data_IF_953796531637
#
_entry.id   IF_953796531637
#
_cell.length_a   1.000
_cell.length_b   1.000
_cell.length_c   1.000
_cell.angle_alpha   90.00
_cell.angle_beta   90.00
_cell.angle_gamma   90.00
#
_symmetry.space_group_name_H-M   'P 1'
#
loop_
_entity.id
_entity.type
_entity.pdbx_description
1 polymer ?
#
# COMPACT_ATOMS: atom_id res chain seq x y z
N UNK A 1 -10.54 -3.99 -11.63
CA UNK A 1 -9.76 -5.18 -12.49
C UNK A 1 -8.11 -5.16 -12.23
N UNK A 2 -7.70 -5.47 -11.54
CA UNK A 2 -6.33 -5.92 -11.23
C UNK A 2 -5.55 -6.67 -12.43
N UNK A 3 -3.92 -5.62 -12.78
CA UNK A 3 -3.22 -6.46 -13.26
C UNK A 3 -2.13 -7.52 -12.81
N UNK A 4 -2.75 -8.88 -12.45
CA UNK A 4 -1.81 -10.19 -11.60
C UNK A 4 -0.89 -10.77 -12.21
N UNK A 5 0.22 -9.84 -12.96
CA UNK A 5 1.10 -10.25 -13.57
C UNK A 5 2.59 -8.75 -13.54
N UNK A 6 3.75 -8.95 -13.43
CA UNK A 6 4.99 -8.91 -12.50
C UNK A 6 5.54 -8.41 -14.15
N UNK A 7 4.66 -7.50 -14.45
CA UNK A 7 4.79 -6.50 -15.64
C UNK A 7 5.11 -4.66 -15.08
N UNK A 8 6.39 -4.07 -15.32
CA UNK A 8 6.40 -2.98 -14.90
C UNK A 8 5.15 -1.90 -14.87
N UNK A 9 4.51 -1.42 -14.14
CA UNK A 9 3.88 -0.19 -14.51
C UNK A 9 4.31 1.10 -15.63
N UNK A 10 3.00 1.22 -16.08
CA UNK A 10 3.08 2.46 -16.88
C UNK A 10 2.24 3.80 -16.04
N UNK A 11 2.75 4.84 -16.15
CA UNK A 11 2.40 6.11 -15.34
C UNK A 11 2.47 6.95 -16.33
N UNK A 12 0.81 7.41 -16.83
CA UNK A 12 0.77 8.67 -17.75
C UNK A 12 0.89 9.78 -17.17
N UNK A 13 1.94 10.40 -18.06
CA UNK A 13 2.75 11.81 -17.87
C UNK A 13 2.04 13.02 -17.68
N UNK A 14 0.38 12.91 -17.97
CA UNK A 14 -0.67 13.88 -18.06
C UNK A 14 -1.40 13.81 -16.92
N UNK A 15 -2.24 12.81 -16.36
CA UNK A 15 -3.24 12.20 -15.60
C UNK A 15 -2.69 11.21 -14.31
N UNK A 16 -1.51 11.15 -14.37
CA UNK A 16 -0.80 10.02 -13.59
C UNK A 16 -1.53 9.47 -12.93
N UNK A 17 -2.26 8.42 -13.90
CA UNK A 17 -3.31 7.22 -13.53
C UNK A 17 -1.73 5.87 -14.26
N UNK A 18 -2.25 4.82 -13.44
CA UNK A 18 -1.56 3.69 -13.71
C UNK A 18 -2.08 2.29 -14.85
N UNK A 19 -1.06 2.10 -15.74
CA UNK A 19 -1.86 0.93 -16.44
C UNK A 19 -0.36 0.17 -16.66
N UNK A 20 -0.79 -1.42 -17.17
CA UNK A 20 -0.15 -2.21 -17.32
C UNK A 20 0.93 -2.39 -18.34
N UNK A 21 1.74 -3.42 -18.61
CA UNK A 21 2.72 -2.80 -19.99
C UNK A 21 1.82 -4.14 -20.51
N UNK A 22 1.82 -5.53 -19.52
CA UNK A 22 1.47 -6.84 -20.36
C UNK A 22 0.07 -6.89 -21.44
N UNK A 23 -0.37 -8.40 -21.33
CA UNK A 23 -1.30 -8.82 -22.65
C UNK A 23 -2.58 -7.70 -22.50
N UNK A 24 -2.75 -7.01 -21.47
CA UNK A 24 -4.16 -6.54 -21.53
C UNK A 24 -3.90 -4.57 -21.88
N UNK A 25 -2.43 -4.87 -22.04
CA UNK A 25 -1.78 -3.34 -22.50
C UNK A 25 -2.58 -1.70 -22.00
N UNK A 26 -3.39 -1.91 -20.82
CA UNK A 26 -4.02 -0.75 -20.37
C UNK A 26 -3.91 0.77 -20.67
N UNK A 27 -2.21 0.52 -20.85
CA UNK A 27 -1.33 1.58 -21.04
C UNK A 27 -1.59 2.29 -22.67
N UNK A 28 -1.90 1.52 -23.34
CA UNK A 28 -2.47 1.67 -25.15
C UNK A 28 -4.33 2.12 -25.01
N UNK A 29 -4.79 1.58 -24.37
CA UNK A 29 -6.19 1.42 -23.96
C UNK A 29 -6.52 2.74 -23.45
N UNK A 30 -5.55 3.29 -22.37
CA UNK A 30 -5.54 4.58 -22.15
C UNK A 30 -5.28 6.41 -22.95
N UNK A 31 -4.38 5.40 -23.59
CA UNK A 31 -3.93 6.55 -25.11
C UNK A 31 -4.91 6.81 -25.53
N UNK A 32 -6.14 5.43 -26.25
CA UNK A 32 -7.07 5.38 -27.11
C UNK A 32 -8.01 6.29 -26.92
N UNK A 33 -8.21 5.93 -25.29
CA UNK A 33 -9.82 6.87 -24.89
C UNK A 33 -9.29 8.13 -24.73
N UNK A 34 -8.10 8.87 -23.91
CA UNK A 34 -7.74 9.90 -23.38
C UNK A 34 -6.85 10.97 -24.44
N UNK A 35 -6.09 10.25 -25.21
CA UNK A 35 -5.38 11.15 -26.08
C UNK A 35 -4.55 11.38 -25.29
N UNK A 36 -4.31 11.11 -24.26
CA UNK A 36 -2.97 11.26 -23.87
C UNK A 36 -1.66 10.54 -24.40
N UNK A 37 -0.16 11.11 -25.13
CA UNK A 37 0.70 10.02 -25.47
C UNK A 37 1.89 9.57 -24.72
N UNK A 38 2.29 10.30 -23.63
CA UNK A 38 3.58 9.99 -23.13
C UNK A 38 3.17 9.09 -21.56
N UNK A 39 4.22 7.92 -21.53
CA UNK A 39 4.05 7.55 -20.76
C UNK A 39 5.06 6.96 -19.70
N UNK A 40 5.36 6.79 -18.31
CA UNK A 40 6.57 6.77 -17.98
C UNK A 40 6.06 5.09 -17.29
N UNK A 41 7.10 4.29 -17.64
CA UNK A 41 7.42 2.70 -17.39
C UNK A 41 8.65 2.80 -15.99
N UNK A 42 8.43 2.37 -15.18
CA UNK A 42 9.11 2.09 -13.70
C UNK A 42 8.75 0.97 -13.62
N UNK A 43 10.70 0.10 -13.87
CA UNK A 43 10.55 -1.17 -13.29
C UNK A 43 11.60 -0.73 -11.75
N UNK A 44 11.39 -1.46 -10.83
CA UNK A 44 12.38 -2.27 -9.93
C UNK A 44 12.95 -3.83 -9.79
N UNK A 45 13.91 -3.35 -9.75
CA UNK A 45 14.80 -5.13 -9.60
C UNK A 45 15.69 -4.89 -8.49
N UNK A 46 15.40 -6.20 -7.58
CA UNK A 46 16.01 -6.25 -6.41
C UNK A 46 17.98 -6.24 -6.57
N UNK A 47 18.11 -5.45 -5.96
CA UNK A 47 19.29 -5.56 -5.26
C UNK A 47 20.42 -6.88 -5.44
N UNK A 48 21.59 -7.55 -6.09
CA UNK A 48 22.18 -8.17 -5.84
C UNK A 48 22.46 -8.06 -4.21
N UNK A 49 22.76 -8.95 -3.45
CA UNK A 49 23.58 -9.01 -1.97
C UNK A 49 24.66 -9.18 -1.97
N UNK A 50 25.65 -8.32 -2.44
CA UNK A 50 26.93 -8.73 -2.45
C UNK A 50 27.34 -9.16 -0.97
N UNK A 51 28.15 -10.21 -0.25
CA UNK A 51 28.02 -10.08 0.98
C UNK A 51 29.56 -10.56 1.34
N UNK A 52 30.47 -9.88 0.96
CA UNK A 52 31.89 -10.16 1.19
C UNK A 52 32.51 -9.37 2.51
N UNK A 53 31.42 -9.40 3.36
CA UNK A 53 31.68 -8.56 4.71
C UNK A 53 31.06 -9.67 5.90
N UNK A 54 31.62 -10.28 6.62
CA UNK A 54 30.91 -11.66 7.34
C UNK A 54 29.62 -10.87 8.18
N UNK A 55 29.10 -11.32 8.59
CA UNK A 55 27.38 -11.08 9.26
C UNK A 55 27.78 -10.73 10.60
N UNK A 56 27.56 -9.03 10.56
CA UNK A 56 27.92 -8.05 11.53
C UNK A 56 27.65 -9.07 13.18
N UNK A 57 28.04 -8.97 14.01
CA UNK A 57 27.78 -9.90 15.42
C UNK A 57 26.55 -9.27 15.79
N UNK A 58 25.46 -9.85 15.71
CA UNK A 58 24.21 -9.04 16.94
C UNK A 58 24.20 -9.14 18.02
N UNK A 59 25.10 -8.29 18.43
CA UNK A 59 25.02 -7.55 19.65
C UNK A 59 24.29 -6.60 20.48
N UNK A 60 23.05 -6.40 19.81
CA UNK A 60 22.64 -4.90 19.78
C UNK A 60 21.37 -4.98 19.11
N UNK A 61 19.82 -5.58 19.31
CA UNK A 61 18.43 -5.56 18.65
C UNK A 61 18.27 -4.42 18.19
N UNK A 62 19.41 -3.34 16.95
CA UNK A 62 18.48 -2.13 16.38
C UNK A 62 18.57 -2.93 15.50
N UNK A 63 16.89 -2.69 14.82
CA UNK A 63 16.21 -2.74 14.23
C UNK A 63 16.59 -1.67 12.83
N UNK A 64 17.95 -1.75 12.23
CA UNK A 64 18.26 -0.65 11.20
C UNK A 64 17.11 0.02 10.41
N UNK A 65 16.41 1.16 10.10
CA UNK A 65 15.64 1.22 8.99
C UNK A 65 16.09 1.14 7.48
N UNK A 66 15.82 -0.30 7.17
CA UNK A 66 16.58 -0.48 5.81
C UNK A 66 15.47 0.46 5.04
N UNK A 67 15.86 1.02 4.21
CA UNK A 67 14.94 2.00 2.54
C UNK A 67 14.81 1.26 1.78
N UNK A 68 13.65 1.66 0.90
CA UNK A 68 13.40 0.75 -0.55
C UNK A 68 14.45 0.96 -1.27
N UNK A 69 15.53 1.97 -1.70
CA UNK A 69 16.46 2.35 -2.33
C UNK A 69 17.51 1.02 -1.66
N UNK A 70 17.72 1.35 -0.76
CA UNK A 70 18.68 -0.02 -0.04
C UNK A 70 18.81 -1.75 -0.97
N UNK A 71 17.60 -1.98 -1.49
CA UNK A 71 16.80 -3.23 -1.64
C UNK A 71 16.78 -3.25 -3.31
N UNK A 72 16.57 -2.25 -4.16
CA UNK A 72 16.15 -2.20 -5.22
C UNK A 72 16.58 -1.22 -5.86
N UNK A 73 17.01 -1.39 -7.33
CA UNK A 73 17.47 -0.57 -8.16
C UNK A 73 16.30 -0.34 -8.92
N UNK A 74 16.05 1.07 -9.33
CA UNK A 74 14.74 1.53 -9.84
C UNK A 74 15.52 2.28 -11.69
N UNK A 75 14.99 1.41 -12.24
CA UNK A 75 15.04 2.14 -13.85
C UNK A 75 13.75 2.36 -14.76
N UNK A 76 13.73 3.51 -15.72
CA UNK A 76 12.62 4.39 -15.48
C UNK A 76 12.65 4.44 -17.24
N UNK A 77 11.56 4.35 -17.77
CA UNK A 77 11.83 4.91 -19.83
C UNK A 77 10.33 5.32 -20.33
N UNK A 78 10.62 6.36 -20.73
CA UNK A 78 9.55 7.45 -21.15
C UNK A 78 9.42 6.47 -22.57
N UNK A 79 7.90 6.31 -23.22
CA UNK A 79 7.30 5.96 -24.27
C UNK A 79 6.36 7.23 -24.60
N UNK A 80 6.33 7.26 -26.27
CA UNK A 80 4.92 8.12 -26.51
C UNK A 80 4.30 7.11 -27.42
N UNK A 81 3.40 6.61 -27.51
CA UNK A 81 2.30 6.02 -27.74
C UNK A 81 1.73 6.25 -29.00
N UNK A 82 1.53 8.01 -29.45
CA UNK A 82 1.20 8.47 -30.56
C UNK A 82 2.36 8.56 -31.62
N UNK A 83 3.62 8.29 -30.99
CA UNK A 83 4.85 8.50 -31.57
C UNK A 83 5.26 6.82 -32.37
N UNK A 84 4.79 6.09 -31.24
CA UNK A 84 5.66 4.72 -31.34
C UNK A 84 6.58 4.81 -31.35
N UNK A 85 7.20 5.60 -30.44
CA UNK A 85 8.77 5.80 -29.44
C UNK A 85 8.97 5.56 -28.43
N UNK A 86 9.88 4.67 -28.37
CA UNK A 86 10.14 4.31 -26.87
C UNK A 86 11.26 4.79 -26.75
N UNK A 87 11.87 4.84 -25.47
CA UNK A 87 13.09 5.70 -24.52
C UNK A 87 13.30 7.07 -25.11
N UNK A 88 12.01 7.56 -25.00
CA UNK A 88 12.89 8.63 -25.17
C UNK A 88 13.67 10.08 -24.06
N UNK A 89 14.65 10.78 -24.59
CA UNK A 89 15.45 11.19 -23.59
C UNK A 89 14.66 12.08 -22.61
N UNK A 90 15.00 12.01 -21.59
CA UNK A 90 14.50 12.66 -20.43
C UNK A 90 14.79 13.71 -20.12
N UNK A 91 15.96 14.18 -20.69
CA UNK A 91 16.86 15.21 -20.62
C UNK A 91 15.86 16.39 -20.99
N UNK A 92 14.88 16.49 -22.04
CA UNK A 92 14.29 17.07 -22.79
C UNK A 92 13.24 18.28 -22.09
N UNK A 93 13.28 18.88 -22.00
CA UNK A 93 12.63 20.28 -21.44
C UNK A 93 12.04 20.05 -20.35
N UNK A 94 10.79 19.92 -19.84
CA UNK A 94 9.83 20.10 -19.09
C UNK A 94 10.01 18.37 -18.54
N UNK A 95 10.14 17.60 -19.14
CA UNK A 95 10.24 15.93 -18.53
C UNK A 95 11.33 15.63 -17.74
N UNK A 96 12.25 16.10 -17.27
CA UNK A 96 12.98 15.74 -16.32
C UNK A 96 12.47 16.30 -14.66
N UNK A 97 11.37 17.16 -14.99
CA UNK A 97 10.84 17.66 -13.51
C UNK A 97 9.85 17.05 -13.46
N UNK A 98 9.04 16.51 -14.32
CA UNK A 98 7.20 15.80 -13.86
C UNK A 98 8.20 14.03 -13.77
N UNK A 99 9.13 13.71 -14.10
CA UNK A 99 9.63 12.37 -14.03
C UNK A 99 9.98 12.25 -12.50
N UNK A 100 10.79 13.24 -12.35
CA UNK A 100 11.27 13.31 -10.45
C UNK A 100 9.81 13.65 -10.35
N UNK A 101 9.02 14.08 -10.01
CA UNK A 101 8.06 14.71 -9.34
C UNK A 101 7.32 13.42 -9.41
N UNK A 102 6.83 12.46 -9.90
CA UNK A 102 6.26 10.91 -10.00
C UNK A 102 7.10 10.44 -9.29
N UNK A 103 8.88 10.09 -9.53
CA UNK A 103 9.15 9.60 -8.41
C UNK A 103 9.63 9.48 -7.21
N UNK A 104 9.34 11.05 -6.81
CA UNK A 104 9.26 11.45 -5.05
C UNK A 104 8.06 11.33 -4.31
N UNK A 105 6.78 11.46 -5.09
CA UNK A 105 5.42 11.46 -4.61
C UNK A 105 5.26 10.39 -3.91
N UNK A 106 4.69 10.92 -2.87
CA UNK A 106 4.35 9.76 -1.69
C UNK A 106 3.21 8.71 -2.05
N UNK A 107 3.24 7.11 -1.82
CA UNK A 107 2.78 6.41 -2.31
C UNK A 107 1.43 6.04 -1.23
N UNK A 108 0.27 5.67 -1.94
CA UNK A 108 -1.19 5.72 -1.51
C UNK A 108 -0.64 4.84 0.12
N UNK A 109 -0.05 3.95 -0.04
CA UNK A 109 0.39 3.62 1.57
C UNK A 109 0.70 4.22 2.30
N UNK A 110 1.95 5.07 1.72
CA UNK A 110 2.74 5.65 2.88
C UNK A 110 2.23 7.22 3.01
N UNK A 111 0.97 7.61 2.30
CA UNK A 111 -0.11 8.79 2.36
C UNK A 111 -1.32 8.04 3.76
N UNK A 112 -1.38 6.88 3.47
CA UNK A 112 -2.31 6.68 4.57
C UNK A 112 -1.92 5.87 5.79
N UNK A 113 -0.77 5.49 5.85
CA UNK A 113 0.45 5.14 6.71
C UNK A 113 0.23 6.45 7.61
N UNK A 114 0.64 7.73 6.94
CA UNK A 114 0.93 8.87 8.11
C UNK A 114 -0.09 9.54 8.14
N UNK A 115 -1.49 9.22 7.67
CA UNK A 115 -2.78 9.47 8.26
C UNK A 115 -2.89 8.77 9.74
N UNK A 116 -2.56 7.89 9.37
CA UNK A 116 -3.31 6.48 10.46
C UNK A 116 -2.13 7.15 11.69
N UNK A 117 -0.95 7.66 11.61
CA UNK A 117 -0.18 8.12 12.74
C UNK A 117 -0.45 9.79 12.82
N UNK A 118 -0.88 9.94 12.13
CA UNK A 118 -1.59 11.51 12.28
C UNK A 118 -3.17 11.71 13.07
N UNK A 119 -3.46 10.31 13.00
CA UNK A 119 -5.11 10.31 13.33
C UNK A 119 -5.35 10.32 14.83
N UNK A 120 -5.51 11.74 15.29
CA UNK A 120 -6.27 11.77 16.91
C UNK A 120 -7.56 11.68 16.65
N UNK A 121 -7.65 10.04 17.65
CA UNK A 121 -8.87 9.39 17.95
C UNK A 121 -9.47 10.79 19.42
N UNK A 122 -10.62 11.44 18.68
CA UNK A 122 -11.49 11.90 19.39
C UNK A 122 -12.58 11.20 20.32
N UNK A 123 -12.42 10.71 21.59
CA UNK A 123 -13.54 10.06 22.30
C UNK A 123 -14.82 10.36 21.59
N UNK A 124 -15.36 9.09 21.71
CA UNK A 124 -16.95 9.81 21.70
C UNK A 124 -17.73 9.84 22.60
N UNK A 125 -18.87 10.14 22.62
CA UNK A 125 -19.43 10.79 24.12
C UNK A 125 -19.68 9.31 25.07
N UNK A 126 -19.93 8.23 24.18
CA UNK A 126 -20.13 6.73 24.51
C UNK A 126 -19.00 5.85 25.27
N UNK A 127 -17.84 6.39 24.93
CA UNK A 127 -16.49 5.82 25.54
C UNK A 127 -16.29 6.54 26.64
N UNK A 128 -16.44 8.25 26.59
CA UNK A 128 -16.56 9.26 28.65
C UNK A 128 -17.27 8.78 29.14
N UNK A 129 -18.39 7.94 29.07
CA UNK A 129 -19.87 7.71 29.65
C UNK A 129 -20.32 6.32 29.91
N UNK A 130 -18.92 6.04 29.64
CA UNK A 130 -19.02 3.87 29.25
C UNK A 130 -18.94 3.34 30.61
N UNK A 131 -20.29 3.35 31.76
CA UNK A 131 -20.78 2.32 32.70
C UNK A 131 -20.42 0.71 32.23
N UNK A 132 -19.48 -0.10 32.61
CA UNK A 132 -19.57 -1.59 33.33
C UNK A 132 -19.89 -2.10 34.11
N UNK A 133 -21.13 -3.15 33.72
CA UNK A 133 -21.71 -3.45 34.73
C UNK A 133 -20.92 -4.16 35.64
N UNK A 134 -21.06 -4.08 37.43
CA UNK A 134 -20.17 -5.13 37.94
C UNK A 134 -19.94 -6.61 37.36
N UNK A 135 -18.67 -7.05 36.83
CA UNK A 135 -18.28 -8.01 36.81
C UNK A 135 -19.12 -9.09 37.51
N UNK A 136 -20.03 -10.19 37.12
CA UNK A 136 -20.07 -11.25 37.16
C UNK A 136 -19.10 -12.23 36.94
N UNK A 137 -18.18 -12.34 37.85
CA UNK A 137 -16.85 -12.97 37.56
C UNK A 137 -17.32 -14.42 37.67
N UNK A 138 -18.30 -14.75 36.54
CA UNK A 138 -17.90 -16.34 36.46
C UNK A 138 -17.37 -16.01 34.87
N UNK A 139 -16.01 -16.09 34.45
CA UNK A 139 -15.38 -16.28 33.65
C UNK A 139 -16.13 -17.07 32.61
N UNK A 140 -16.85 -16.84 31.60
CA UNK A 140 -17.58 -17.45 30.94
C UNK A 140 -16.28 -18.64 29.85
N UNK A 141 -16.58 -19.58 30.17
CA UNK A 141 -16.17 -20.81 29.77
C UNK A 141 -15.43 -20.99 28.29
N UNK A 142 -16.10 -20.28 27.35
CA UNK A 142 -15.58 -20.29 26.20
C UNK A 142 -15.80 -18.75 25.35
N UNK A 143 -14.31 -17.94 25.30
CA UNK A 143 -14.15 -16.44 24.32
C UNK A 143 -14.19 -17.03 22.92
N UNK A 144 -14.59 -18.31 22.78
CA UNK A 144 -14.55 -18.69 21.25
C UNK A 144 -15.51 -18.72 20.90
N UNK A 145 -17.15 -18.47 21.15
CA UNK A 145 -18.17 -18.75 21.12
C UNK A 145 -19.06 -17.97 21.07
N UNK A 146 -20.45 -17.45 20.10
CA UNK A 146 -21.14 -16.73 20.24
C UNK A 146 -22.15 -16.98 21.63
N UNK A 147 -22.83 -15.78 22.12
CA UNK A 147 -23.52 -16.42 23.33
C UNK A 147 -25.21 -17.18 22.56
N UNK A 148 -25.25 -16.45 21.57
CA UNK A 148 -26.40 -16.82 20.77
C UNK A 148 -26.49 -17.71 19.58
N UNK A 149 -25.21 -18.73 18.93
CA UNK A 149 -25.62 -19.03 17.82
C UNK A 149 -24.07 -20.07 18.07
N UNK A 150 -23.74 -20.88 17.15
CA UNK A 150 -22.75 -21.76 16.95
C UNK A 150 -21.31 -21.01 16.10
N UNK A 151 -21.03 -19.93 16.14
CA UNK A 151 -20.29 -19.39 15.23
C UNK A 151 -18.79 -19.01 16.54
N UNK A 152 -18.30 -19.44 15.91
CA UNK A 152 -16.74 -18.90 16.22
C UNK A 152 -15.50 -18.34 15.89
N UNK A 153 -16.17 -17.47 14.77
CA UNK A 153 -15.49 -16.55 13.84
C UNK A 153 -16.08 -15.16 14.14
N UNK A 154 -15.37 -13.62 13.39
CA UNK A 154 -16.23 -12.55 13.91
C UNK A 154 -16.35 -12.52 14.90
N UNK A 155 -16.23 -12.47 16.44
CA UNK A 155 -16.88 -12.61 17.45
C UNK A 155 -16.44 -11.22 18.27
N UNK A 156 -17.74 -10.16 18.82
CA UNK A 156 -17.41 -8.90 19.12
C UNK A 156 -17.87 -8.67 20.89
N UNK A 157 -17.22 -8.43 21.70
CA UNK A 157 -17.23 -8.38 22.99
C UNK A 157 -17.80 -6.89 23.07
N UNK A 158 -19.03 -7.11 24.10
CA UNK A 158 -19.90 -5.39 24.89
C UNK A 158 -19.09 -5.35 25.79
N UNK A 159 -18.37 -3.59 25.45
CA UNK A 159 -17.62 -3.55 26.57
C UNK A 159 -18.27 -2.71 27.63
N UNK A 160 -19.79 -2.80 27.76
CA UNK A 160 -20.61 -2.95 28.94
C UNK A 160 -20.86 -3.69 29.97
N UNK A 161 -21.33 -4.64 29.35
CA UNK A 161 -21.45 -6.32 29.95
C UNK A 161 -20.52 -7.71 29.60
N UNK A 162 -19.63 -7.38 29.11
CA UNK A 162 -19.07 -8.30 28.16
C UNK A 162 -20.04 -9.53 27.44
N UNK A 163 -20.56 -9.24 27.32
CA UNK A 163 -21.49 -10.60 26.55
C UNK A 163 -20.54 -10.81 25.06
N UNK A 164 -20.58 -11.41 24.54
CA UNK A 164 -19.85 -11.84 23.31
C UNK A 164 -21.14 -12.21 21.67
N UNK A 165 -20.78 -11.81 20.77
CA UNK A 165 -21.72 -11.40 20.26
C UNK A 165 -21.03 -11.92 18.48
N UNK A 166 -21.93 -12.52 17.59
CA UNK A 166 -21.25 -12.28 16.18
C UNK A 166 -21.59 -11.48 15.76
N UNK A 167 -20.36 -11.00 14.45
CA UNK A 167 -20.34 -9.57 14.07
C UNK A 167 -22.00 -9.98 12.81
N UNK A 168 -22.63 -8.77 12.05
CA UNK A 168 -23.49 -8.57 11.50
C UNK A 168 -23.62 -9.15 9.62
N UNK A 169 -23.11 -10.61 9.66
CA UNK A 169 -22.89 -10.98 7.78
C UNK A 169 -22.91 -12.66 8.66
#
# INVERSE_FOLDING_TARGET
>A
MACIHIDSPDVCLFCFNGGCTGDRNHSSIHHQRSGHPLVLNIRRTRKAVQRDEPPPKMSKLAITAEREEDRYDTTTRVSCHSCQVSDIEKSAGKLPAVVNGVLKAATFSRKEEVKAWEQEYKPCQHILSLVQDQSNQTTPKDLCKCSSCDLKENLWLCLECGNLGCGRN
#
